data_IF_232575353159
#
_entry.id   IF_232575353159
#
_cell.length_a   1.000
_cell.length_b   1.000
_cell.length_c   1.000
_cell.angle_alpha   90.00
_cell.angle_beta   90.00
_cell.angle_gamma   90.00
#
_symmetry.space_group_name_H-M   'P 1'
#
loop_
_entity.id
_entity.type
_entity.pdbx_description
1 polymer ?
#
# COMPACT_ATOMS: atom_id res chain seq x y z
N UNK A 1 0.08 12.60 -12.54
CA UNK A 1 0.76 12.65 -11.29
C UNK A 1 1.40 11.38 -11.17
N UNK A 2 2.79 11.84 -10.83
CA UNK A 2 4.34 10.52 -10.62
C UNK A 2 3.91 9.91 -9.64
N UNK A 3 4.12 8.57 -9.42
CA UNK A 3 4.38 7.91 -8.19
C UNK A 3 5.66 8.48 -7.07
N UNK A 4 5.94 8.26 -6.05
CA UNK A 4 6.98 8.35 -5.55
C UNK A 4 7.97 7.39 -5.62
N UNK A 5 8.99 7.68 -5.35
CA UNK A 5 10.11 7.08 -5.45
C UNK A 5 9.71 5.31 -4.66
N UNK A 6 10.62 4.05 -4.70
CA UNK A 6 10.44 2.76 -4.07
C UNK A 6 10.50 3.24 -3.01
N UNK A 7 11.73 4.19 -2.25
CA UNK A 7 12.46 4.25 -1.26
C UNK A 7 11.06 5.34 -0.37
N UNK A 8 10.28 6.15 -0.51
CA UNK A 8 9.46 6.33 -0.40
C UNK A 8 8.32 5.75 -0.13
N UNK A 9 8.09 5.06 -1.17
CA UNK A 9 6.46 4.04 -0.67
C UNK A 9 6.82 3.41 0.57
N UNK A 10 7.98 2.53 0.84
CA UNK A 10 7.96 1.87 1.83
C UNK A 10 8.53 2.81 3.27
N UNK A 11 9.29 3.96 3.33
CA UNK A 11 8.75 4.76 3.83
C UNK A 11 7.38 5.10 4.29
N UNK A 12 6.32 5.80 3.32
CA UNK A 12 4.83 5.32 3.64
C UNK A 12 4.61 5.17 4.27
N UNK A 13 4.79 3.11 3.74
CA UNK A 13 3.79 2.35 4.35
C UNK A 13 4.40 2.00 5.82
N UNK A 14 5.81 2.53 6.15
CA UNK A 14 6.36 2.09 7.56
C UNK A 14 5.65 3.26 8.64
N UNK A 15 5.45 4.58 8.01
CA UNK A 15 4.77 5.82 8.92
C UNK A 15 3.46 4.98 9.10
N UNK A 16 2.88 4.43 8.05
CA UNK A 16 1.14 4.07 8.12
C UNK A 16 1.04 2.94 9.65
N UNK A 17 1.74 1.82 9.49
CA UNK A 17 1.92 1.07 10.28
C UNK A 17 2.67 1.84 11.82
N UNK A 18 3.09 2.52 11.76
CA UNK A 18 3.76 3.30 13.02
C UNK A 18 2.48 4.00 13.80
N UNK A 19 1.77 4.70 13.25
CA UNK A 19 0.31 5.29 12.94
C UNK A 19 -0.57 4.48 13.72
N UNK A 20 -0.35 3.18 12.97
CA UNK A 20 -2.11 1.97 13.52
C UNK A 20 -1.27 1.67 15.24
N UNK A 21 0.21 1.07 14.82
CA UNK A 21 0.32 1.50 16.33
C UNK A 21 0.46 2.26 17.68
N UNK A 22 0.93 3.24 17.04
CA UNK A 22 0.32 4.72 18.13
C UNK A 22 -0.94 4.72 18.70
N UNK A 23 -2.31 4.37 17.53
CA UNK A 23 -3.50 4.78 17.81
C UNK A 23 -4.35 3.63 17.88
N UNK A 24 -3.99 2.56 18.04
CA UNK A 24 -4.33 1.38 18.83
C UNK A 24 -3.72 1.17 20.66
N UNK A 25 -2.30 1.64 20.41
CA UNK A 25 -1.58 1.99 22.19
C UNK A 25 -2.77 2.87 22.98
N UNK A 26 -3.11 4.04 21.68
CA UNK A 26 -4.02 5.34 22.92
C UNK A 26 -5.17 4.54 23.17
N UNK A 27 -5.36 3.40 22.68
CA UNK A 27 -6.84 2.96 23.28
C UNK A 27 -6.77 2.04 24.54
N UNK A 28 -7.95 2.16 25.20
CA UNK A 28 -7.81 1.26 26.60
C UNK A 28 -7.96 -0.01 26.59
N UNK A 29 -7.32 -1.15 27.21
CA UNK A 29 -7.37 -2.57 27.19
C UNK A 29 -8.76 -3.15 26.43
N UNK A 30 -9.51 -2.24 27.20
CA UNK A 30 -11.11 -3.00 26.76
C UNK A 30 -11.82 -1.97 25.84
N UNK A 31 -11.21 -1.24 25.34
CA UNK A 31 -11.92 -0.82 24.15
C UNK A 31 -11.01 -1.26 22.61
N UNK A 32 -9.96 -1.86 23.13
CA UNK A 32 -9.01 -2.63 22.15
C UNK A 32 -10.00 -3.42 21.31
N UNK A 33 -11.13 -3.09 20.79
CA UNK A 33 -12.07 -4.65 20.09
C UNK A 33 -11.65 -4.68 18.52
N UNK A 34 -12.15 -5.83 17.72
CA UNK A 34 -12.14 -5.38 16.37
C UNK A 34 -12.57 -4.82 15.71
N UNK A 35 -13.43 -4.09 16.50
CA UNK A 35 -14.56 -2.96 15.71
C UNK A 35 -13.54 -1.72 15.47
N UNK A 36 -13.15 -1.14 16.60
CA UNK A 36 -11.98 -0.28 16.90
C UNK A 36 -10.98 -0.38 15.92
N UNK A 37 -10.21 -1.66 15.95
CA UNK A 37 -9.16 -1.88 15.26
C UNK A 37 -9.16 -1.82 13.52
N UNK A 38 -10.60 -2.30 13.35
CA UNK A 38 -10.67 -2.59 11.08
C UNK A 38 -11.64 -1.06 11.31
N UNK A 39 -12.08 -0.23 12.06
CA UNK A 39 -12.09 1.38 12.07
C UNK A 39 -11.01 2.17 11.68
N UNK A 40 -9.78 1.96 12.85
CA UNK A 40 -8.55 2.37 12.73
C UNK A 40 -7.57 2.23 11.46
N UNK A 41 -7.59 0.46 10.93
CA UNK A 41 -7.18 0.10 9.98
C UNK A 41 -7.59 0.30 8.48
N UNK A 42 -9.14 0.47 8.78
CA UNK A 42 -9.89 1.30 7.05
C UNK A 42 -9.30 2.69 7.00
N UNK A 43 -9.34 3.33 8.18
CA UNK A 43 -9.23 5.46 8.03
C UNK A 43 -7.44 4.73 7.20
N UNK A 44 -6.44 4.64 8.05
CA UNK A 44 -4.90 4.54 7.12
C UNK A 44 -5.08 3.40 6.18
N UNK A 45 -5.45 2.68 6.18
CA UNK A 45 -5.18 1.88 4.93
C UNK A 45 -6.21 2.48 3.44
N UNK A 46 -6.69 3.24 3.90
CA UNK A 46 -8.01 3.83 3.05
C UNK A 46 -7.08 4.96 2.15
N UNK A 47 -6.28 5.76 2.78
CA UNK A 47 -5.97 6.78 2.40
C UNK A 47 -5.24 6.77 0.86
N UNK A 48 -4.76 8.08 0.18
CA UNK A 48 -4.59 8.00 -0.92
C UNK A 48 -2.64 8.40 -1.25
N UNK A 49 -1.84 7.89 -1.75
CA UNK A 49 -0.50 8.00 -1.93
C UNK A 49 -0.28 9.42 -2.73
N UNK A 50 -0.25 10.41 -2.37
CA UNK A 50 0.02 11.55 -2.94
C UNK A 50 -1.80 11.95 -3.18
N UNK A 51 -1.61 12.40 -5.03
CA UNK A 51 -3.02 12.28 -5.69
C UNK A 51 -3.39 11.15 -6.56
N UNK A 52 -2.81 10.32 -6.24
CA UNK A 52 -2.65 9.25 -7.42
C UNK A 52 -3.73 8.19 -7.01
N UNK A 53 -4.85 8.77 -6.63
CA UNK A 53 -6.05 7.62 -6.11
C UNK A 53 -5.53 6.28 -5.61
N UNK A 54 -3.95 5.82 -5.51
CA UNK A 54 -3.73 4.58 -5.20
C UNK A 54 -3.64 4.76 -3.52
N UNK A 55 -4.56 3.25 -3.30
CA UNK A 55 -4.68 3.47 -1.49
C UNK A 55 -3.00 3.03 -0.98
N UNK A 56 -3.19 3.61 0.19
CA UNK A 56 -1.77 2.75 1.22
C UNK A 56 -2.01 1.08 1.20
N UNK A 57 -3.09 0.44 0.84
CA UNK A 57 -3.24 -0.43 1.23
C UNK A 57 -2.61 -1.38 -0.04
N UNK A 58 -2.42 -1.08 -1.52
CA UNK A 58 -1.86 -1.74 -2.23
C UNK A 58 -0.53 -1.52 -2.00
N UNK A 59 0.30 -0.38 -1.59
CA UNK A 59 1.43 -0.28 -1.20
C UNK A 59 2.31 -1.50 -0.32
N UNK A 60 1.03 -1.36 0.86
CA UNK A 60 1.50 -2.34 1.96
C UNK A 60 1.63 -3.96 1.39
N UNK A 61 0.27 -4.13 0.08
CA UNK A 61 0.52 -5.35 -0.55
C UNK A 61 1.59 -5.98 -1.18
N UNK A 62 2.45 -4.40 -1.57
CA UNK A 62 3.74 -4.58 -2.88
C UNK A 62 4.41 -4.82 -1.95
N UNK A 63 4.79 -4.02 -0.55
CA UNK A 63 5.75 -4.15 0.50
C UNK A 63 5.87 -5.60 0.77
N UNK A 64 4.88 -6.32 1.37
CA UNK A 64 4.65 -7.86 2.16
C UNK A 64 4.49 -8.63 1.10
N UNK A 65 4.43 -8.49 -0.17
CA UNK A 65 4.66 -9.38 -1.39
C UNK A 65 6.44 -9.41 -1.68
N UNK A 66 7.24 -8.72 -1.23
CA UNK A 66 8.61 -8.21 -1.92
C UNK A 66 8.61 -7.53 -3.20
N UNK A 67 7.42 -7.19 -3.41
CA UNK A 67 7.87 -6.46 -4.96
C UNK A 67 8.14 -4.61 -4.92
N UNK A 68 8.52 -4.49 -3.66
CA UNK A 68 9.16 -2.64 -3.76
C UNK A 68 10.89 -3.51 -3.42
N UNK A 69 11.75 -4.70 -3.35
CA UNK A 69 13.01 -5.00 -2.58
C UNK A 69 13.92 -4.08 -3.79
N UNK A 70 15.09 -3.09 -2.48
CA UNK A 70 16.07 -3.09 -3.30
C UNK A 70 16.70 -4.20 -5.00
N UNK A 71 16.82 -4.17 -5.69
CA UNK A 71 17.17 -5.07 -6.89
C UNK A 71 18.55 -5.44 -6.35
N UNK A 72 19.80 -4.74 -5.40
CA UNK A 72 20.77 -5.16 -4.51
C UNK A 72 21.10 -6.31 -3.89
N UNK A 73 19.96 -6.30 -3.12
CA UNK A 73 18.88 -7.90 -2.14
C UNK A 73 19.48 -9.11 -2.93
N UNK A 74 19.45 -9.16 -4.06
CA UNK A 74 19.51 -9.97 -4.59
C UNK A 74 20.66 -10.27 -6.03
N UNK A 75 21.86 -10.61 -5.12
CA UNK A 75 23.11 -10.76 -6.14
C UNK A 75 24.21 -9.51 -6.59
N UNK A 76 25.42 -10.00 -7.00
CA UNK A 76 26.02 -9.06 -7.82
C UNK A 76 25.96 -8.65 -9.07
N UNK A 77 25.27 -7.63 -9.49
CA UNK A 77 25.49 -7.60 -11.24
C UNK A 77 24.52 -6.50 -11.65
N UNK A 78 23.89 -5.68 -10.82
CA UNK A 78 22.80 -4.38 -11.51
C UNK A 78 23.42 -2.69 -10.63
N UNK A 79 23.79 -2.14 -11.45
CA UNK A 79 23.91 -0.91 -11.31
C UNK A 79 22.95 -0.23 -10.75
N UNK A 80 22.82 1.29 -10.94
CA UNK A 80 21.92 2.47 -10.10
C UNK A 80 21.16 2.00 -11.71
N UNK A 81 19.53 1.53 -11.38
CA UNK A 81 18.59 1.49 -11.95
C UNK A 81 18.05 2.40 -13.25
N UNK A 82 18.34 2.37 -14.69
CA UNK A 82 17.69 2.83 -15.15
C UNK A 82 15.86 3.31 -14.77
N UNK A 83 15.31 4.49 -15.19
CA UNK A 83 14.14 4.98 -15.58
C UNK A 83 13.06 3.68 -15.33
N UNK A 84 13.25 2.71 -16.04
CA UNK A 84 13.09 1.51 -16.22
C UNK A 84 12.68 1.03 -15.23
N UNK A 85 13.39 0.61 -14.21
CA UNK A 85 12.99 0.02 -12.92
C UNK A 85 11.97 0.51 -11.50
N UNK A 86 11.48 1.87 -12.16
CA UNK A 86 10.57 2.46 -11.41
C UNK A 86 9.73 1.84 -11.25
N UNK A 87 8.45 1.63 -9.85
CA UNK A 87 7.50 1.64 -9.91
C UNK A 87 6.70 2.34 -10.48
N UNK A 88 5.27 1.85 -11.60
CA UNK A 88 4.32 2.79 -12.39
C UNK A 88 3.12 2.37 -12.14
N UNK A 89 2.23 3.54 -12.25
CA UNK A 89 0.65 3.72 -11.79
C UNK A 89 0.01 2.92 -12.91
N UNK A 90 -0.73 2.49 -13.40
CA UNK A 90 -1.71 2.50 -14.48
C UNK A 90 -3.00 2.37 -14.30
N UNK A 91 -4.00 3.32 -14.66
CA UNK A 91 -5.18 3.18 -14.73
C UNK A 91 -5.55 2.83 -16.21
N UNK A 92 -6.90 1.86 -16.13
CA UNK A 92 -8.15 1.81 -17.08
C UNK A 92 -9.23 1.58 -16.35
N UNK A 93 -10.12 2.35 -17.11
CA UNK A 93 -11.18 2.26 -15.92
C UNK A 93 -11.23 2.57 -14.43
N UNK A 94 -12.09 1.64 -14.02
CA UNK A 94 -12.41 1.39 -12.66
C UNK A 94 -11.15 0.48 -12.12
N UNK A 95 -9.79 -0.02 -12.99
CA UNK A 95 -8.75 -0.31 -12.67
C UNK A 95 -7.53 0.42 -11.73
N UNK A 96 -7.07 0.42 -11.15
CA UNK A 96 -5.48 0.87 -10.79
C UNK A 96 -4.21 -0.47 -10.93
N UNK A 97 -3.25 -0.14 -11.27
CA UNK A 97 -2.35 -1.61 -11.24
C UNK A 97 -1.05 -0.79 -10.94
N UNK A 98 -0.64 -1.19 -9.63
CA UNK A 98 0.74 -0.53 -9.03
C UNK A 98 1.72 -2.13 -9.85
N UNK A 99 2.55 -1.17 -10.79
CA UNK A 99 3.52 -2.09 -11.73
C UNK A 99 4.77 -2.12 -10.75
N UNK A 100 5.82 -3.24 -10.62
CA UNK A 100 7.35 -2.79 -10.28
C UNK A 100 7.66 -3.99 -10.81
N UNK A 101 9.39 -4.12 -10.75
CA UNK A 101 9.79 -4.87 -11.58
C UNK A 101 9.86 -6.60 -11.02
N UNK A 102 9.44 -6.60 -9.69
CA UNK A 102 9.08 -8.07 -9.34
C UNK A 102 7.81 -8.68 -9.39
N UNK A 103 6.56 -7.79 -10.00
CA UNK A 103 5.00 -8.17 -9.89
C UNK A 103 4.40 -7.35 -9.91
N UNK A 104 2.91 -6.89 -9.61
CA UNK A 104 1.86 -6.20 -9.91
C UNK A 104 0.94 -6.04 -8.84
N UNK A 105 0.18 -5.23 -8.38
CA UNK A 105 -0.76 -5.14 -7.27
C UNK A 105 -2.00 -4.66 -8.46
N UNK A 106 -2.76 -4.97 -8.74
CA UNK A 106 -4.03 -4.56 -9.39
C UNK A 106 -5.42 -4.86 -8.40
N UNK A 107 -5.99 -3.80 -8.51
CA UNK A 107 -7.34 -3.70 -7.41
C UNK A 107 -8.11 -2.89 -8.44
N UNK A 108 -9.77 -2.62 -7.93
CA UNK A 108 -10.98 -1.91 -8.63
C UNK A 108 -10.80 -0.79 -7.47
N UNK A 109 -10.99 0.64 -7.75
CA UNK A 109 -11.33 1.90 -7.40
C UNK A 109 -12.46 1.56 -6.96
N UNK A 110 -13.09 1.37 -5.53
CA UNK A 110 -14.64 1.44 -4.93
C UNK A 110 -15.59 2.36 -5.66
N UNK A 111 -15.84 2.77 -6.52
CA UNK A 111 -17.61 3.36 -6.93
C UNK A 111 -18.40 2.58 -6.23
N UNK A 112 -19.40 3.37 -5.41
CA UNK A 112 -20.44 3.25 -4.34
C UNK A 112 -21.35 1.66 -5.10
N UNK A 113 -20.75 0.85 -4.96
CA UNK A 113 -21.39 -0.32 -4.81
C UNK A 113 -20.54 -1.80 -4.20
N UNK A 114 -20.78 -1.58 -2.59
CA UNK A 114 -20.44 -2.21 -1.88
C UNK A 114 -21.04 -3.63 -1.71
N UNK A 115 -20.19 -4.46 -2.69
CA UNK A 115 -20.76 -5.73 -2.66
C UNK A 115 -19.93 -6.04 -1.41
N UNK A 116 -20.83 -5.99 -0.56
CA UNK A 116 -20.59 -6.48 0.66
C UNK A 116 -20.18 -8.23 0.99
N UNK A 117 -19.04 -8.43 1.02
CA UNK A 117 -18.57 -9.54 1.00
C UNK A 117 -18.97 -9.49 2.77
N UNK A 118 -19.98 -10.11 3.15
CA UNK A 118 -19.91 -11.05 4.33
C UNK A 118 -20.12 -12.49 4.50
N UNK A 119 -18.94 -12.54 5.09
CA UNK A 119 -18.57 -14.11 6.11
C UNK A 119 -19.69 -14.45 6.99
N UNK A 120 -20.64 -14.97 6.82
CA UNK A 120 -21.56 -15.79 7.74
C UNK A 120 -21.06 -16.86 8.66
#
# INVERSE_FOLDING_TARGET
PGLPAPDALRALVAAAVAEFRARTEELAAEDRTRAALDGIGRDIWSRTVGDTGLPVRAVHAAQSLGFLRPRGASGPGTGPGSGEDAPRLFSSGAWLRLRTPFGSVALRRAGTGALGISVR
#
